data_IF_167257208469
#
_entry.id   IF_167257208469
#
_cell.length_a   1.000
_cell.length_b   1.000
_cell.length_c   1.000
_cell.angle_alpha   90.00
_cell.angle_beta   90.00
_cell.angle_gamma   90.00
#
_symmetry.space_group_name_H-M   'P 1'
#
loop_
_entity.id
_entity.type
_entity.pdbx_description
1 polymer ?
#
# COMPACT_ATOMS: atom_id res chain seq x y z
N UNK A 1 -22.97 -9.81 -22.51
CA UNK A 1 -22.85 -8.26 -22.15
C UNK A 1 -21.59 -8.04 -21.11
N UNK A 2 -21.48 -6.73 -22.38
CA UNK A 2 -20.18 -6.53 -22.18
C UNK A 2 -20.09 -5.17 -21.09
N UNK A 3 -19.87 -4.84 -20.29
CA UNK A 3 -20.17 -3.56 -19.08
C UNK A 3 -18.56 -2.92 -19.41
N UNK A 4 -18.74 -1.72 -20.70
CA UNK A 4 -18.41 -0.46 -21.06
C UNK A 4 -17.53 -0.49 -19.30
N UNK A 5 -16.77 -0.52 -18.72
CA UNK A 5 -16.11 0.15 -17.55
C UNK A 5 -15.22 1.75 -18.33
N UNK A 6 -16.03 2.58 -18.32
CA UNK A 6 -15.50 4.19 -18.78
C UNK A 6 -14.92 4.45 -17.67
N UNK A 7 -13.07 4.32 -17.71
CA UNK A 7 -12.05 4.71 -16.47
C UNK A 7 -11.98 6.07 -16.94
N UNK A 8 -12.45 6.40 -15.82
CA UNK A 8 -11.88 8.07 -15.56
C UNK A 8 -10.49 8.11 -15.73
N UNK A 9 -9.85 9.17 -16.01
CA UNK A 9 -8.71 9.53 -15.78
C UNK A 9 -7.95 9.68 -14.81
N UNK A 10 -7.27 8.69 -13.72
CA UNK A 10 -6.57 8.98 -12.44
C UNK A 10 -5.58 9.96 -12.66
N UNK A 11 -6.10 10.84 -11.12
CA UNK A 11 -5.53 12.11 -11.21
C UNK A 11 -3.75 11.68 -10.99
N UNK A 12 -2.99 12.80 -11.87
CA UNK A 12 -1.94 12.16 -11.68
C UNK A 12 -1.34 12.72 -10.15
N UNK A 13 -0.33 11.41 -9.85
CA UNK A 13 -0.21 11.54 -7.98
C UNK A 13 0.69 12.68 -8.28
N UNK A 14 0.73 13.38 -7.09
CA UNK A 14 1.91 14.72 -7.14
C UNK A 14 3.11 13.99 -6.04
N UNK A 15 4.13 14.49 -6.44
CA UNK A 15 5.39 14.44 -5.53
C UNK A 15 5.15 14.03 -4.18
N UNK A 16 5.09 12.67 -3.44
CA UNK A 16 4.57 12.97 -1.99
C UNK A 16 6.32 13.55 -1.21
N UNK A 17 6.27 14.56 -0.66
CA UNK A 17 6.58 14.94 0.41
C UNK A 17 6.70 15.05 1.87
N UNK A 18 6.06 14.06 1.74
CA UNK A 18 5.55 13.59 3.46
C UNK A 18 7.06 12.79 3.69
N UNK A 19 7.96 13.63 5.36
CA UNK A 19 9.01 12.79 5.77
C UNK A 19 8.05 12.71 7.39
N UNK A 20 8.72 11.19 8.01
CA UNK A 20 8.04 11.44 9.03
C UNK A 20 9.13 11.43 10.33
N UNK A 21 9.02 11.91 10.77
CA UNK A 21 10.36 12.16 12.12
C UNK A 21 10.27 10.87 13.02
N UNK A 22 11.48 10.80 13.03
CA UNK A 22 12.16 9.51 13.75
C UNK A 22 13.27 10.06 15.05
N UNK A 23 12.28 10.25 16.09
CA UNK A 23 13.16 11.01 17.30
C UNK A 23 13.47 9.73 18.04
N UNK A 24 13.34 8.91 17.91
CA UNK A 24 13.92 7.09 18.66
C UNK A 24 15.12 6.15 17.68
N UNK A 25 14.77 6.96 16.78
CA UNK A 25 16.41 6.39 15.97
C UNK A 25 15.46 4.78 15.31
N UNK A 26 13.96 4.55 15.34
CA UNK A 26 13.66 3.35 15.21
C UNK A 26 13.81 2.89 13.62
N UNK A 27 14.07 3.24 12.77
CA UNK A 27 14.85 3.21 11.49
C UNK A 27 16.26 2.33 11.81
N UNK A 28 17.30 2.56 12.80
CA UNK A 28 18.25 2.01 13.17
C UNK A 28 18.05 0.21 13.45
N UNK A 29 16.53 0.13 13.94
CA UNK A 29 16.72 -1.28 14.23
C UNK A 29 15.64 -1.84 13.29
N UNK A 30 15.32 -1.34 12.14
CA UNK A 30 15.18 -2.21 11.04
C UNK A 30 16.24 -2.86 9.72
N UNK A 31 16.03 -3.92 9.64
CA UNK A 31 16.54 -4.85 8.46
C UNK A 31 16.42 -3.78 6.98
N UNK A 32 17.30 -4.33 6.30
CA UNK A 32 16.80 -3.33 4.87
C UNK A 32 15.78 -4.04 4.21
N UNK A 33 15.86 -5.28 4.00
CA UNK A 33 14.18 -5.81 3.84
C UNK A 33 13.24 -5.43 4.75
N UNK A 34 12.90 -4.72 5.91
CA UNK A 34 12.28 -4.19 6.46
C UNK A 34 11.91 -2.66 5.97
N UNK A 35 13.06 -2.00 5.60
CA UNK A 35 12.40 -0.91 5.04
C UNK A 35 12.27 -0.63 3.52
N UNK A 36 13.28 -1.91 2.96
CA UNK A 36 12.50 -2.15 1.07
C UNK A 36 11.00 -2.12 1.15
N UNK A 37 10.29 -3.36 2.47
CA UNK A 37 8.42 -3.39 2.32
C UNK A 37 7.87 -2.04 2.51
N UNK A 38 8.19 -1.39 3.66
CA UNK A 38 7.74 0.03 4.54
C UNK A 38 8.00 0.73 2.96
N UNK A 39 9.17 0.67 2.32
CA UNK A 39 9.63 2.01 1.55
C UNK A 39 8.33 1.57 0.10
N UNK A 40 8.72 0.29 0.00
CA UNK A 40 7.24 -0.09 -1.53
C UNK A 40 5.29 0.01 -0.84
N UNK A 41 5.46 0.05 0.33
CA UNK A 41 3.90 0.21 0.67
C UNK A 41 3.46 1.58 0.62
N UNK A 42 4.49 2.47 1.22
CA UNK A 42 4.26 4.07 1.02
C UNK A 42 4.27 4.29 0.01
N UNK A 43 5.12 3.56 -1.47
CA UNK A 43 4.73 3.93 -2.80
C UNK A 43 3.74 3.75 -3.53
N UNK A 44 3.51 2.41 -2.90
CA UNK A 44 2.41 2.30 -3.36
C UNK A 44 0.63 2.63 -3.28
N UNK A 45 0.66 3.13 -1.68
CA UNK A 45 0.00 4.18 -1.14
C UNK A 45 -0.10 5.65 -1.86
N UNK A 46 1.06 5.82 -2.21
CA UNK A 46 0.75 7.56 -2.61
C UNK A 46 0.67 7.55 -4.23
N UNK A 47 0.86 6.41 -4.78
CA UNK A 47 0.61 6.23 -6.29
C UNK A 47 -0.46 6.01 -6.75
N UNK A 48 -1.54 5.44 -6.52
CA UNK A 48 -2.39 4.34 -6.35
C UNK A 48 -3.56 5.18 -5.48
N UNK A 49 -3.52 4.91 -4.10
CA UNK A 49 -4.70 5.46 -3.26
C UNK A 49 -4.59 7.11 -2.86
N UNK A 50 -3.46 7.55 -2.97
CA UNK A 50 -3.83 9.17 -2.51
C UNK A 50 -4.30 10.09 -3.59
N UNK A 51 -4.45 9.34 -4.83
CA UNK A 51 -4.82 10.56 -5.80
C UNK A 51 -6.22 9.98 -5.68
N UNK A 52 -7.40 8.75 -5.50
CA UNK A 52 -8.32 8.68 -5.75
C UNK A 52 -9.14 8.52 -4.30
N UNK A 53 -8.51 8.95 -2.99
CA UNK A 53 -9.39 8.75 -1.69
C UNK A 53 -10.11 10.11 -1.01
N UNK A 54 -9.57 10.86 -1.67
CA UNK A 54 -10.74 12.03 -1.35
C UNK A 54 -11.86 11.83 -2.19
N UNK A 55 -12.13 11.79 -3.67
CA UNK A 55 -13.27 11.56 -4.23
C UNK A 55 -13.84 10.31 -4.19
N UNK A 56 -13.44 9.54 -3.83
CA UNK A 56 -14.26 8.02 -3.42
C UNK A 56 -14.54 8.15 -1.92
N UNK A 57 -14.11 8.86 -1.21
CA UNK A 57 -14.51 9.16 0.38
C UNK A 57 -15.68 10.06 0.28
N UNK A 58 -15.42 11.27 -0.54
CA UNK A 58 -16.69 11.92 -0.90
C UNK A 58 -18.35 11.45 -1.25
N UNK A 59 -17.84 10.25 -2.23
CA UNK A 59 -18.67 9.83 -3.11
C UNK A 59 -19.45 8.06 -2.53
N UNK A 60 -18.56 7.98 -1.28
CA UNK A 60 -18.57 6.57 -1.03
C UNK A 60 -18.37 5.42 -1.84
N UNK A 61 -18.35 5.91 -2.98
CA UNK A 61 -17.26 4.81 -3.88
C UNK A 61 -16.21 4.34 -3.96
N UNK A 62 -16.38 2.65 -4.15
CA UNK A 62 -15.16 1.76 -3.73
C UNK A 62 -14.60 1.44 -5.17
N UNK A 63 -13.45 1.67 -5.34
CA UNK A 63 -12.87 1.26 -6.88
C UNK A 63 -11.82 -0.21 -6.18
N UNK A 64 -12.71 -1.37 -7.36
CA UNK A 64 -12.34 -2.62 -7.07
C UNK A 64 -10.33 -2.75 -7.56
N UNK A 65 -10.44 -2.09 -8.54
CA UNK A 65 -8.87 -2.06 -9.28
C UNK A 65 -7.68 -1.54 -8.29
N UNK A 66 -8.03 -1.15 -6.85
CA UNK A 66 -7.02 -1.16 -5.98
C UNK A 66 -6.95 -2.49 -5.49
N UNK A 67 -7.19 -3.14 -5.64
CA UNK A 67 -7.25 -5.30 -4.72
C UNK A 67 -5.62 -5.39 -5.48
N UNK A 68 -5.85 -5.76 -6.51
CA UNK A 68 -4.67 -6.34 -6.96
C UNK A 68 -3.30 -5.68 -6.63
N UNK A 69 -3.25 -4.31 -6.71
CA UNK A 69 -2.16 -4.22 -6.05
C UNK A 69 -1.77 -4.08 -4.84
N UNK A 70 -2.33 -3.84 -3.92
CA UNK A 70 -2.80 -4.20 -2.53
C UNK A 70 -2.13 -6.02 -2.49
N UNK A 71 -2.94 -6.69 -3.17
CA UNK A 71 -2.36 -8.42 -2.57
C UNK A 71 -1.01 -8.86 -3.07
N UNK A 72 -0.29 -7.67 -4.14
CA UNK A 72 1.05 -7.72 -5.12
C UNK A 72 1.76 -7.13 -3.75
N UNK A 73 1.20 -6.39 -3.20
CA UNK A 73 2.58 -5.84 -1.84
C UNK A 73 2.45 -6.59 -0.73
N UNK A 74 1.51 -7.48 -0.63
CA UNK A 74 1.02 -8.37 0.23
C UNK A 74 0.15 -7.55 1.81
N UNK A 75 -0.21 -6.84 1.34
CA UNK A 75 -1.21 -6.29 2.31
C UNK A 75 -2.51 -7.55 2.68
N UNK A 76 -2.40 -8.53 1.78
CA UNK A 76 -3.23 -9.35 2.26
C UNK A 76 -2.75 -10.91 2.95
N UNK A 77 -2.98 -10.82 4.24
CA UNK A 77 -1.88 -12.02 4.86
C UNK A 77 -0.99 -12.10 4.30
N UNK A 78 -0.02 -11.38 4.74
CA UNK A 78 1.46 -11.06 4.86
C UNK A 78 2.11 -12.31 5.80
N UNK A 79 1.68 -12.57 6.57
CA UNK A 79 2.21 -13.32 7.64
C UNK A 79 1.99 -14.88 7.52
N UNK A 80 1.23 -14.82 6.27
CA UNK A 80 0.77 -16.61 5.77
C UNK A 80 1.90 -17.27 5.55
N UNK A 81 1.90 -18.42 5.43
CA UNK A 81 2.59 -19.16 5.11
C UNK A 81 2.90 -19.29 3.29
N UNK A 82 3.71 -18.96 2.91
CA UNK A 82 3.94 -19.51 1.81
C UNK A 82 3.43 -20.50 0.55
N UNK A 83 3.38 -21.44 1.21
CA UNK A 83 2.52 -23.10 1.03
C UNK A 83 1.35 -22.46 1.33
N UNK A 84 0.60 -21.53 1.73
CA UNK A 84 -0.66 -21.36 1.63
C UNK A 84 -1.23 -20.51 0.41
N UNK A 85 -0.13 -19.89 0.13
CA UNK A 85 -0.21 -18.46 -0.88
C UNK A 85 -0.12 -17.30 -0.63
N UNK A 86 0.07 -17.65 1.12
CA UNK A 86 0.62 -15.96 1.54
C UNK A 86 2.29 -15.62 1.53
N UNK A 87 2.93 -14.62 1.76
CA UNK A 87 3.97 -13.95 1.74
C UNK A 87 5.30 -14.75 2.83
N UNK A 88 4.51 -15.37 3.83
CA UNK A 88 5.34 -15.50 4.77
C UNK A 88 6.38 -14.30 5.66
N UNK A 89 5.75 -13.65 5.92
CA UNK A 89 6.67 -12.36 5.73
C UNK A 89 6.34 -12.25 7.94
N UNK A 90 7.12 -11.76 8.85
CA UNK A 90 7.36 -11.49 9.73
C UNK A 90 6.26 -10.36 10.29
N UNK A 91 6.61 -9.96 11.90
CA UNK A 91 5.25 -8.93 12.27
C UNK A 91 5.65 -7.57 12.25
N UNK A 92 6.82 -7.43 12.15
CA UNK A 92 7.74 -5.92 11.85
C UNK A 92 7.23 -5.85 10.09
N UNK A 93 7.25 -6.48 9.62
CA UNK A 93 7.02 -6.31 7.67
C UNK A 93 5.71 -5.92 7.92
N UNK A 94 4.68 -6.90 8.56
CA UNK A 94 3.39 -6.34 8.31
C UNK A 94 2.81 -5.37 9.01
N UNK A 95 3.73 -5.25 10.73
CA UNK A 95 2.68 -3.94 10.88
C UNK A 95 3.53 -2.64 10.41
N UNK A 96 5.07 -2.66 9.37
CA UNK A 96 5.02 -1.78 8.44
C UNK A 96 4.15 -1.41 7.40
N UNK A 97 3.41 -2.68 6.60
CA UNK A 97 2.69 -2.53 5.53
C UNK A 97 1.34 -1.65 6.04
N UNK A 98 0.76 -1.91 7.31
CA UNK A 98 -0.15 -1.18 8.01
C UNK A 98 -0.14 0.07 8.04
N UNK A 99 0.97 0.76 8.55
CA UNK A 99 1.51 1.57 8.92
C UNK A 99 1.47 2.73 7.63
N UNK A 100 2.00 2.38 6.67
CA UNK A 100 1.78 3.24 5.26
C UNK A 100 0.91 3.25 4.85
#
# INVERSE_FOLDING_TARGET
>A
MSTTTSSKPVKKAGTDLFQGHDHYLVDELLTDEHKLIRDTARKHVSTHLKPIIEDAFEKAEFHPEIIPGLAEIGAFGPIIPQEYGGMGLDQISYGLIMQE
#
